data_IF_866148541515
#
_entry.id   IF_866148541515
#
_cell.length_a   1.000
_cell.length_b   1.000
_cell.length_c   1.000
_cell.angle_alpha   90.00
_cell.angle_beta   90.00
_cell.angle_gamma   90.00
#
_symmetry.space_group_name_H-M   'P 1'
#
loop_
_entity.id
_entity.type
_entity.pdbx_description
1 polymer ?
#
# COMPACT_ATOMS: atom_id res chain seq x y z
N UNK A 1 -68.50 -51.53 3.81
CA UNK A 1 -67.24 -52.31 3.44
C UNK A 1 -66.22 -52.52 4.55
N UNK A 2 -65.98 -53.34 5.60
CA UNK A 2 -65.19 -53.10 6.60
C UNK A 2 -63.59 -52.66 6.32
N UNK A 3 -63.38 -51.35 7.07
CA UNK A 3 -61.88 -50.99 6.64
C UNK A 3 -61.13 -51.70 7.55
N UNK A 4 -60.23 -52.39 6.50
CA UNK A 4 -59.18 -52.48 7.26
C UNK A 4 -58.49 -52.44 8.57
N UNK A 5 -58.38 -53.00 9.31
CA UNK A 5 -57.71 -52.84 10.55
C UNK A 5 -56.28 -51.57 10.53
N UNK A 6 -56.40 -50.40 11.13
CA UNK A 6 -55.01 -49.29 11.18
C UNK A 6 -53.80 -50.14 10.68
N UNK A 7 -53.08 -50.83 11.70
CA UNK A 7 -52.16 -51.95 11.60
C UNK A 7 -52.01 -52.73 10.33
N UNK A 8 -53.16 -52.91 9.17
CA UNK A 8 -52.80 -53.74 7.86
C UNK A 8 -52.78 -52.82 7.04
N UNK A 9 -52.96 -51.39 7.14
CA UNK A 9 -53.27 -50.76 5.66
C UNK A 9 -52.07 -49.97 5.44
N UNK A 10 -51.58 -50.44 4.09
CA UNK A 10 -50.27 -50.03 3.58
C UNK A 10 -50.02 -48.22 3.53
N UNK A 11 -49.42 -47.62 3.98
CA UNK A 11 -49.38 -46.12 4.38
C UNK A 11 -48.20 -45.89 3.31
N UNK A 12 -47.82 -47.23 2.41
CA UNK A 12 -46.67 -46.15 1.86
C UNK A 12 -47.06 -45.14 0.81
N UNK A 13 -48.49 -45.05 0.14
CA UNK A 13 -49.09 -44.03 -0.94
C UNK A 13 -48.92 -42.97 -0.13
N UNK A 14 -49.58 -43.04 0.64
CA UNK A 14 -49.85 -41.52 1.54
C UNK A 14 -48.33 -40.80 1.96
N UNK A 15 -47.43 -41.82 2.53
CA UNK A 15 -45.98 -41.26 2.94
C UNK A 15 -45.45 -41.01 1.52
N UNK A 16 -45.24 -41.78 0.67
CA UNK A 16 -44.91 -41.29 -0.60
C UNK A 16 -45.50 -39.87 -1.17
N UNK A 17 -47.03 -39.52 -0.88
CA UNK A 17 -47.82 -38.51 -1.41
C UNK A 17 -47.14 -37.06 -0.45
N UNK A 18 -47.27 -37.70 0.81
CA UNK A 18 -46.52 -36.34 1.67
C UNK A 18 -44.73 -35.79 1.18
N UNK A 19 -43.85 -36.73 0.86
CA UNK A 19 -42.80 -36.99 0.81
C UNK A 19 -42.47 -35.74 -0.68
N UNK A 20 -43.22 -36.57 -1.51
CA UNK A 20 -43.31 -35.78 -2.53
C UNK A 20 -44.03 -33.98 -2.64
N UNK A 21 -44.91 -34.00 -1.82
CA UNK A 21 -45.40 -32.73 -1.39
C UNK A 21 -44.67 -31.70 -0.54
N UNK A 22 -43.93 -32.71 0.23
CA UNK A 22 -42.78 -32.03 1.12
C UNK A 22 -41.65 -31.52 0.37
N UNK A 23 -40.92 -32.27 -0.79
CA UNK A 23 -39.92 -31.96 -1.51
C UNK A 23 -40.23 -30.48 -2.32
N UNK A 24 -41.76 -30.71 -3.42
CA UNK A 24 -41.91 -29.79 -3.87
C UNK A 24 -42.14 -28.57 -3.33
N UNK A 25 -42.77 -28.11 -1.83
CA UNK A 25 -42.66 -27.04 -1.17
C UNK A 25 -41.46 -26.57 -0.45
N UNK A 26 -40.62 -27.37 -0.62
CA UNK A 26 -39.19 -27.32 -0.10
C UNK A 26 -38.53 -26.50 -1.12
N UNK A 27 -38.56 -26.94 -2.64
CA UNK A 27 -37.88 -26.25 -3.73
C UNK A 27 -38.30 -25.20 -3.83
N UNK A 28 -40.27 -25.31 -3.87
CA UNK A 28 -40.75 -23.26 -3.94
C UNK A 28 -40.63 -22.56 -2.74
N UNK A 29 -40.29 -22.81 -1.41
CA UNK A 29 -39.72 -21.96 -0.71
C UNK A 29 -38.15 -21.33 -0.72
N UNK A 30 -37.47 -22.45 -1.74
CA UNK A 30 -36.00 -22.01 -1.84
C UNK A 30 -36.37 -21.12 -3.01
N UNK A 31 -36.76 -21.10 -4.01
CA UNK A 31 -37.28 -20.42 -5.08
C UNK A 31 -37.92 -18.78 -4.66
N UNK A 32 -38.78 -19.28 -3.78
CA UNK A 32 -39.27 -17.56 -3.45
C UNK A 32 -38.74 -16.98 -2.45
N UNK A 33 -38.23 -17.87 -1.98
CA UNK A 33 -36.70 -17.02 -0.85
C UNK A 33 -35.21 -16.37 -1.69
N UNK A 34 -35.06 -17.34 -2.89
CA UNK A 34 -34.36 -16.50 -3.39
C UNK A 34 -34.47 -15.50 -4.42
N UNK A 35 -35.49 -15.93 -5.48
CA UNK A 35 -35.92 -15.22 -6.86
C UNK A 35 -36.71 -13.94 -6.47
N UNK A 36 -38.02 -14.04 -5.77
CA UNK A 36 -39.00 -12.72 -5.05
C UNK A 36 -38.00 -12.23 -4.20
N UNK A 37 -38.23 -12.57 -3.21
CA UNK A 37 -37.89 -12.13 -1.68
C UNK A 37 -36.79 -11.57 -1.87
N UNK A 38 -35.48 -11.67 -2.77
CA UNK A 38 -34.23 -10.96 -2.66
C UNK A 38 -33.72 -9.64 -3.63
N UNK A 39 -34.24 -9.29 -4.32
CA UNK A 39 -34.27 -8.28 -5.24
C UNK A 39 -33.13 -7.48 -5.39
N UNK A 40 -32.38 -7.35 -4.37
CA UNK A 40 -31.03 -6.83 -3.87
C UNK A 40 -30.00 -7.60 -4.62
N UNK A 41 -30.13 -8.88 -4.73
CA UNK A 41 -28.87 -9.56 -6.05
C UNK A 41 -29.04 -9.46 -7.24
N UNK A 42 -30.31 -8.54 -8.40
CA UNK A 42 -30.40 -8.19 -9.23
C UNK A 42 -29.76 -7.02 -9.25
N UNK A 43 -29.63 -5.86 -7.95
CA UNK A 43 -29.58 -4.68 -7.82
C UNK A 43 -27.87 -4.75 -7.67
N UNK A 44 -27.13 -5.78 -7.47
CA UNK A 44 -25.95 -5.93 -7.60
C UNK A 44 -25.36 -6.54 -8.50
N UNK A 45 -25.83 -7.50 -9.12
CA UNK A 45 -25.69 -7.80 -10.63
C UNK A 45 -25.84 -6.76 -11.60
N UNK A 46 -26.58 -6.16 -11.66
CA UNK A 46 -26.15 -4.82 -12.50
C UNK A 46 -25.34 -4.06 -12.24
N UNK A 47 -25.78 -3.31 -10.84
CA UNK A 47 -24.23 -2.83 -10.79
C UNK A 47 -22.92 -2.89 -10.83
N UNK A 48 -22.42 -4.66 -11.23
CA UNK A 48 -21.71 -4.87 -11.17
C UNK A 48 -20.99 -4.99 -12.86
N UNK A 49 -21.86 -4.63 -14.02
CA UNK A 49 -22.37 -4.70 -14.90
C UNK A 49 -21.39 -3.58 -15.40
N UNK A 50 -21.99 -2.33 -14.35
CA UNK A 50 -21.94 -1.05 -14.59
C UNK A 50 -20.31 -0.81 -14.33
N UNK A 51 -20.15 -1.07 -12.87
CA UNK A 51 -18.22 -1.63 -12.77
C UNK A 51 -17.50 -1.80 -13.65
N UNK A 52 -17.68 -3.02 -14.36
CA UNK A 52 -16.89 -3.25 -15.23
C UNK A 52 -16.90 -2.77 -16.36
N UNK A 53 -18.00 -1.98 -16.98
CA UNK A 53 -17.93 -1.17 -18.02
C UNK A 53 -17.01 0.04 -17.60
N UNK A 54 -17.29 1.00 -16.71
CA UNK A 54 -16.60 1.82 -16.15
C UNK A 54 -15.09 1.71 -16.25
N UNK A 55 -14.99 0.81 -15.56
CA UNK A 55 -13.19 -0.29 -15.27
C UNK A 55 -12.70 -0.07 -17.08
N UNK A 56 -13.70 -0.95 -17.65
CA UNK A 56 -13.24 -0.26 -19.35
C UNK A 56 -12.92 0.98 -19.94
N UNK A 57 -13.74 1.12 -19.70
CA UNK A 57 -14.03 2.89 -20.22
C UNK A 57 -12.08 3.67 -19.57
N UNK A 58 -12.32 3.63 -18.33
CA UNK A 58 -10.86 4.06 -17.56
C UNK A 58 -9.46 3.51 -17.87
N UNK A 59 -9.78 2.23 -18.29
CA UNK A 59 -8.92 1.38 -18.63
C UNK A 59 -8.47 1.75 -20.32
N UNK A 60 -9.32 2.24 -21.34
CA UNK A 60 -9.05 2.80 -22.27
C UNK A 60 -8.64 4.23 -22.53
N UNK A 61 -8.98 5.30 -21.69
CA UNK A 61 -9.00 6.46 -21.34
C UNK A 61 -7.17 6.36 -20.73
N UNK A 62 -6.86 5.74 -19.40
CA UNK A 62 -5.69 5.10 -19.07
C UNK A 62 -4.48 5.18 -20.40
N UNK A 63 -5.26 3.90 -21.22
CA UNK A 63 -4.15 3.15 -22.48
C UNK A 63 -3.63 4.22 -23.30
N UNK A 64 -5.06 5.26 -23.58
CA UNK A 64 -4.77 6.39 -24.51
C UNK A 64 -3.59 7.17 -24.33
N UNK A 65 -3.69 7.49 -22.78
CA UNK A 65 -2.71 8.65 -22.03
C UNK A 65 -1.24 7.65 -22.56
N UNK A 66 -1.07 6.09 -22.08
CA UNK A 66 0.10 5.83 -22.68
C UNK A 66 0.50 5.46 -23.64
N UNK A 67 -0.29 5.79 -24.81
CA UNK A 67 0.05 5.93 -26.28
C UNK A 67 0.17 7.10 -26.66
N UNK A 68 0.17 8.42 -25.98
CA UNK A 68 0.80 9.58 -26.02
C UNK A 68 1.93 9.50 -26.73
N UNK A 69 2.34 10.30 -27.51
CA UNK A 69 4.07 10.68 -27.93
C UNK A 69 4.65 11.10 -26.35
N UNK A 70 4.50 11.72 -25.85
CA UNK A 70 4.57 12.07 -24.62
C UNK A 70 5.24 10.96 -23.50
N UNK A 71 4.26 10.89 -23.28
CA UNK A 71 4.08 9.10 -22.75
C UNK A 71 4.93 7.74 -22.60
N UNK A 72 5.00 7.54 -24.08
CA UNK A 72 5.79 6.75 -24.73
C UNK A 72 7.25 7.33 -24.89
N UNK A 73 7.61 8.65 -25.23
CA UNK A 73 8.64 8.93 -24.74
C UNK A 73 9.54 9.05 -23.43
N UNK A 74 8.78 9.16 -22.37
CA UNK A 74 8.85 9.25 -21.23
C UNK A 74 8.79 8.09 -20.86
N UNK A 75 8.25 6.71 -20.77
CA UNK A 75 8.32 5.41 -20.59
C UNK A 75 9.83 4.74 -21.37
N UNK A 76 10.12 4.54 -22.55
CA UNK A 76 11.30 4.44 -23.56
C UNK A 76 12.55 5.17 -22.57
N UNK A 77 12.78 6.33 -22.51
CA UNK A 77 13.64 7.13 -21.53
C UNK A 77 13.71 6.36 -20.05
N UNK A 78 12.56 6.05 -19.64
CA UNK A 78 12.63 5.49 -18.44
C UNK A 78 13.12 4.37 -18.27
N UNK A 79 12.63 3.28 -19.37
CA UNK A 79 13.11 1.73 -19.22
C UNK A 79 14.55 1.63 -19.86
N UNK A 80 15.13 2.57 -21.27
CA UNK A 80 16.78 2.65 -21.05
C UNK A 80 17.55 3.07 -19.96
N UNK A 81 16.98 4.18 -19.00
CA UNK A 81 17.56 4.35 -18.05
C UNK A 81 17.75 3.45 -16.73
N UNK A 82 16.86 2.47 -16.37
CA UNK A 82 16.65 1.47 -15.76
C UNK A 82 17.35 0.15 -16.64
N UNK A 83 17.27 -0.12 -17.93
CA UNK A 83 18.40 -1.18 -18.30
C UNK A 83 19.48 -0.51 -18.57
N UNK A 84 19.92 0.36 -18.41
CA UNK A 84 21.75 1.15 -17.86
C UNK A 84 21.83 1.17 -16.56
N UNK A 85 20.85 1.09 -15.80
CA UNK A 85 21.25 1.14 -13.94
C UNK A 85 21.29 -0.51 -14.08
N UNK A 86 20.61 -0.92 -14.23
CA UNK A 86 20.51 -2.14 -14.21
C UNK A 86 21.88 -3.14 -14.55
N UNK A 87 22.30 -2.92 -15.74
CA UNK A 87 23.45 -3.36 -16.51
C UNK A 87 24.75 -2.67 -15.69
N UNK A 88 24.68 -1.78 -14.97
CA UNK A 88 25.80 -1.02 -14.20
C UNK A 88 25.92 -1.95 -13.46
N UNK A 89 25.08 -2.63 -12.95
CA UNK A 89 25.02 -3.23 -11.32
C UNK A 89 25.18 -4.61 -11.51
N UNK A 90 24.22 -5.57 -12.95
CA UNK A 90 24.36 -6.81 -13.09
C UNK A 90 24.34 -7.08 -14.49
N UNK A 91 24.93 -6.34 -15.48
CA UNK A 91 26.00 -6.35 -16.64
C UNK A 91 27.25 -7.58 -16.81
N UNK A 92 27.69 -7.04 -17.80
CA UNK A 92 29.03 -7.67 -18.02
C UNK A 92 30.14 -7.08 -17.09
N UNK A 93 31.13 -7.59 -17.23
CA UNK A 93 32.66 -7.12 -16.71
C UNK A 93 32.69 -6.07 -16.66
N UNK A 94 32.23 -5.39 -17.83
CA UNK A 94 32.93 -3.98 -18.43
C UNK A 94 31.81 -2.96 -17.80
N UNK A 95 30.96 -3.18 -17.76
CA UNK A 95 29.69 -2.57 -17.18
C UNK A 95 29.52 -2.50 -16.03
N UNK A 96 30.01 -3.46 -14.90
CA UNK A 96 29.63 -3.54 -13.75
C UNK A 96 30.96 -2.96 -12.98
N UNK A 97 31.85 -3.02 -13.77
CA UNK A 97 33.91 -2.36 -13.44
C UNK A 97 33.29 -1.17 -12.28
N UNK A 98 33.02 -0.14 -12.67
CA UNK A 98 32.35 1.12 -11.48
C UNK A 98 32.06 0.52 -10.65
N UNK A 99 31.07 -0.34 -10.66
CA UNK A 99 29.95 -0.93 -9.34
C UNK A 99 30.37 -1.78 -8.71
N UNK A 100 31.32 -2.33 -9.02
CA UNK A 100 32.25 -3.71 -8.40
C UNK A 100 33.34 -2.97 -7.92
N UNK A 101 34.36 -1.86 -8.25
CA UNK A 101 34.83 -0.80 -7.44
C UNK A 101 34.40 -0.62 -6.54
N UNK A 102 32.86 0.10 -6.38
CA UNK A 102 32.21 0.59 -5.48
C UNK A 102 32.06 -0.13 -4.55
N UNK A 103 31.60 -1.39 -4.87
CA UNK A 103 31.75 -2.46 -3.50
C UNK A 103 32.91 -3.18 -3.03
N UNK A 104 33.72 -3.17 -4.14
CA UNK A 104 35.37 -3.51 -2.98
C UNK A 104 35.82 -2.13 -2.26
N UNK A 105 35.63 -0.83 -2.59
CA UNK A 105 35.74 0.16 -1.89
C UNK A 105 34.83 0.21 -0.34
N UNK A 106 33.87 0.12 -0.56
CA UNK A 106 33.03 -0.52 0.46
C UNK A 106 33.77 -1.86 1.74
N UNK A 107 33.75 -2.48 0.94
CA UNK A 107 34.45 -3.51 2.05
C UNK A 107 35.79 -3.53 2.32
N UNK A 108 36.64 -2.91 1.67
CA UNK A 108 38.23 -1.96 1.99
C UNK A 108 38.06 -1.21 3.29
N UNK A 109 36.69 -0.41 2.97
CA UNK A 109 36.44 0.51 4.10
C UNK A 109 35.82 -0.44 5.54
N UNK A 110 35.50 -0.73 5.11
CA UNK A 110 34.61 -2.03 6.44
C UNK A 110 35.80 -2.73 6.90
N UNK A 111 36.87 -3.27 6.36
CA UNK A 111 37.89 -3.60 7.07
C UNK A 111 38.94 -2.95 7.81
N UNK A 112 39.27 -1.32 6.99
CA UNK A 112 39.46 -0.51 7.49
C UNK A 112 38.81 -0.24 9.10
N UNK A 113 37.83 0.13 9.02
CA UNK A 113 37.09 0.65 9.76
C UNK A 113 37.23 -0.73 11.14
N UNK A 114 36.81 -1.48 10.95
CA UNK A 114 36.99 -2.95 11.80
C UNK A 114 38.23 -2.84 12.02
N UNK A 115 39.56 -2.96 11.45
CA UNK A 115 40.37 -3.21 12.46
C UNK A 115 40.90 -1.63 13.19
N UNK A 116 40.86 -0.82 12.54
CA UNK A 116 40.88 0.66 13.32
C UNK A 116 40.45 0.68 15.10
N UNK A 117 39.20 -0.02 15.01
CA UNK A 117 38.39 0.19 16.35
C UNK A 117 39.04 -1.01 16.71
N UNK A 118 39.51 -2.21 16.31
CA UNK A 118 39.89 -3.54 17.35
C UNK A 118 41.23 -2.39 18.17
N UNK A 119 42.15 -1.31 17.13
CA UNK A 119 43.46 -2.11 17.52
C UNK A 119 43.27 0.19 18.88
N UNK A 120 42.27 0.30 18.15
CA UNK A 120 41.67 1.66 19.34
C UNK A 120 41.04 0.82 20.82
N UNK A 121 40.58 -0.71 20.52
CA UNK A 121 40.02 -0.83 21.77
C UNK A 121 41.14 -1.75 22.33
N UNK A 122 42.06 -1.91 21.84
CA UNK A 122 43.52 -2.72 22.75
C UNK A 122 44.03 -1.68 22.99
N UNK A 123 44.41 -0.69 22.99
CA UNK A 123 44.93 0.61 23.41
C UNK A 123 44.32 1.27 24.39
N UNK A 124 42.81 1.07 24.11
CA UNK A 124 42.13 1.72 25.64
C UNK A 124 42.05 0.86 26.95
N UNK A 125 41.46 -0.42 26.34
CA UNK A 125 42.30 -1.34 27.31
C UNK A 125 43.34 -1.55 28.25
N UNK A 126 44.86 -1.09 27.44
CA UNK A 126 45.41 -0.83 28.07
C UNK A 126 46.10 0.00 29.02
N UNK A 127 44.83 0.92 28.68
CA UNK A 127 45.30 2.69 29.11
C UNK A 127 44.37 2.19 30.54
N UNK A 128 43.49 1.33 30.67
CA UNK A 128 42.37 1.14 31.41
C UNK A 128 43.04 0.04 32.97
N UNK A 129 44.01 -0.70 32.05
CA UNK A 129 45.17 -1.03 33.07
C UNK A 129 46.08 -0.21 33.79
N UNK A 130 46.75 0.70 32.74
CA UNK A 130 47.50 0.90 33.82
C UNK A 130 46.41 2.50 34.46
N UNK A 131 45.22 2.89 34.47
CA UNK A 131 44.31 3.49 35.04
C UNK A 131 43.97 3.37 36.32
N UNK A 132 43.67 1.74 36.40
CA UNK A 132 43.52 0.97 37.22
C UNK A 132 44.80 1.17 38.88
N UNK A 133 45.91 0.67 38.16
CA UNK A 133 46.95 0.60 39.13
C UNK A 133 47.42 2.23 39.69
N UNK A 134 47.06 3.08 38.65
CA UNK A 134 47.44 4.71 38.95
C UNK A 134 45.93 4.94 40.28
N UNK A 135 45.24 4.47 39.73
CA UNK A 135 43.68 4.80 41.29
C UNK A 135 44.52 3.85 42.72
N UNK A 136 44.70 2.65 42.52
CA UNK A 136 45.46 2.34 43.48
C UNK A 136 46.85 2.61 44.40
N UNK A 137 47.50 3.26 43.61
CA UNK A 137 48.74 3.79 44.44
C UNK A 137 47.78 5.30 44.82
N UNK A 138 46.96 5.87 44.32
CA UNK A 138 46.78 7.26 44.73
C UNK A 138 45.58 6.92 46.16
N UNK A 139 45.01 5.64 46.62
CA UNK A 139 44.45 5.00 47.66
C UNK A 139 45.59 4.44 48.71
N UNK A 140 46.41 4.03 47.99
CA UNK A 140 47.26 4.23 49.27
C UNK A 140 48.72 5.11 49.56
N UNK A 141 48.20 6.46 48.93
CA UNK A 141 49.47 7.28 49.01
C UNK A 141 50.57 7.09 48.52
N UNK A 142 50.74 6.42 47.23
CA UNK A 142 52.33 6.95 47.13
C UNK A 142 52.71 7.24 45.81
N UNK A 143 53.37 8.28 46.46
CA UNK A 143 53.36 9.82 45.37
C UNK A 143 54.49 9.46 44.28
N UNK A 144 55.07 8.71 44.44
CA UNK A 144 56.65 8.40 43.29
C UNK A 144 55.60 7.32 42.77
N UNK A 145 54.98 6.74 42.57
CA UNK A 145 54.28 5.50 41.48
C UNK A 145 53.05 6.19 40.97
N UNK A 146 52.36 7.18 42.14
CA UNK A 146 51.19 7.73 41.31
C UNK A 146 52.01 8.93 40.02
N UNK A 147 53.15 9.84 40.48
CA UNK A 147 53.29 10.44 39.24
C UNK A 147 54.34 9.84 37.86
N UNK A 148 54.37 8.71 38.23
CA UNK A 148 54.68 7.61 36.91
C UNK A 148 53.98 7.49 36.30
N UNK A 149 52.61 6.75 36.87
CA UNK A 149 51.52 5.93 36.57
C UNK A 149 50.81 7.20 35.62
N UNK A 150 50.57 8.37 36.58
CA UNK A 150 49.81 9.60 35.46
C UNK A 150 50.77 9.90 34.08
N UNK A 151 52.01 9.64 34.12
CA UNK A 151 52.80 10.23 32.62
C UNK A 151 52.06 9.61 31.87
N UNK A 152 52.05 7.62 32.38
CA UNK A 152 52.12 6.96 30.78
C UNK A 152 50.71 6.43 30.81
N UNK A 153 49.64 7.20 32.50
CA UNK A 153 48.23 7.07 31.50
C UNK A 153 48.33 8.47 30.66
N UNK A 154 48.81 9.61 31.00
CA UNK A 154 48.69 10.58 29.98
C UNK A 154 49.44 10.47 28.38
N UNK A 155 50.42 9.68 28.23
CA UNK A 155 50.88 8.78 27.17
C UNK A 155 50.20 7.90 26.39
N UNK A 156 49.61 7.11 27.21
CA UNK A 156 48.24 6.57 26.70
C UNK A 156 47.11 7.13 25.91
N UNK A 157 47.01 8.40 26.79
CA UNK A 157 45.58 9.06 26.53
C UNK A 157 46.61 9.70 24.49
N UNK A 158 47.58 10.06 24.93
CA UNK A 158 47.90 10.85 23.31
C UNK A 158 47.77 9.56 22.32
N UNK A 159 48.59 8.46 22.28
CA UNK A 159 48.25 7.30 21.33
C UNK A 159 46.65 7.31 20.87
N UNK A 160 45.75 7.32 22.40
CA UNK A 160 44.35 7.24 21.81
C UNK A 160 43.42 7.68 21.03
N UNK A 161 44.12 9.18 21.55
CA UNK A 161 43.40 10.28 20.68
C UNK A 161 43.86 10.33 18.98
N UNK A 162 45.17 10.10 18.77
CA UNK A 162 45.89 9.23 17.82
C UNK A 162 44.99 8.39 16.93
N UNK A 163 44.73 7.10 17.65
CA UNK A 163 43.93 6.37 16.85
C UNK A 163 42.82 6.16 16.79
N UNK A 164 41.96 7.20 17.80
CA UNK A 164 40.37 7.42 17.56
C UNK A 164 40.68 8.34 16.42
N UNK A 165 41.12 9.67 15.99
CA UNK A 165 41.48 9.89 14.33
C UNK A 165 41.39 9.41 13.54
N UNK A 166 42.34 8.10 13.40
CA UNK A 166 42.38 7.12 12.30
C UNK A 166 40.68 6.71 12.35
N UNK A 167 40.75 5.82 13.34
CA UNK A 167 39.37 5.53 13.29
C UNK A 167 38.22 6.33 12.59
N UNK A 168 38.10 7.32 13.49
CA UNK A 168 37.41 8.73 12.68
C UNK A 168 37.50 8.72 11.21
N UNK A 169 38.46 8.88 10.59
CA UNK A 169 38.84 8.72 9.25
C UNK A 169 38.31 7.57 8.03
N UNK A 170 38.67 6.71 8.93
CA UNK A 170 37.98 4.98 8.73
C UNK A 170 36.41 5.18 8.45
N UNK A 171 35.91 5.49 9.56
CA UNK A 171 34.26 5.80 9.31
C UNK A 171 33.96 6.24 8.50
N UNK A 172 34.54 7.56 8.21
CA UNK A 172 34.19 8.66 7.33
C UNK A 172 34.25 7.91 5.77
N UNK A 173 35.40 7.20 5.27
CA UNK A 173 35.86 6.55 4.78
C UNK A 173 35.14 5.45 3.83
N UNK A 174 34.77 4.75 4.99
CA UNK A 174 33.48 3.26 4.49
C UNK A 174 32.42 4.06 4.13
N UNK A 175 31.77 5.11 5.08
CA UNK A 175 30.35 5.95 5.17
C UNK A 175 30.30 6.45 3.48
N UNK A 176 31.90 7.29 2.74
CA UNK A 176 31.65 7.98 1.58
C UNK A 176 31.53 6.33 0.38
N UNK A 177 32.35 5.34 0.70
CA UNK A 177 32.13 4.38 0.07
C UNK A 177 30.76 3.25 -0.74
N UNK A 178 29.99 3.12 1.11
CA UNK A 178 28.64 2.80 0.83
C UNK A 178 28.11 3.98 0.27
N UNK A 179 27.77 5.56 0.19
CA UNK A 179 27.21 6.29 -0.32
C UNK A 179 27.45 5.91 -1.80
N UNK A 180 28.46 6.01 -2.34
CA UNK A 180 29.01 5.63 -3.66
C UNK A 180 28.03 4.57 -4.31
N UNK A 181 28.08 3.26 -3.77
CA UNK A 181 27.34 1.76 -3.74
C UNK A 181 25.87 2.01 -3.77
N UNK A 182 25.19 3.03 -3.20
CA UNK A 182 23.80 3.49 -2.70
C UNK A 182 23.22 4.11 -4.09
N UNK A 183 24.25 5.26 -4.65
CA UNK A 183 24.20 5.89 -5.33
C UNK A 183 23.21 5.02 -6.63
N UNK A 184 24.04 3.95 -7.16
CA UNK A 184 23.73 3.10 -8.34
C UNK A 184 21.97 1.87 -7.90
N UNK A 185 22.21 1.87 -6.57
CA UNK A 185 20.82 1.23 -6.11
C UNK A 185 19.91 2.18 -6.19
N UNK A 186 20.45 3.55 -5.49
CA UNK A 186 19.13 4.79 -5.84
C UNK A 186 18.72 5.06 -7.53
N UNK A 187 19.69 5.31 -8.03
CA UNK A 187 19.79 5.05 -9.65
C UNK A 187 18.76 4.15 -10.25
N UNK A 188 19.08 3.28 -10.17
CA UNK A 188 18.27 1.84 -10.37
C UNK A 188 16.56 2.02 -9.98
N UNK A 189 16.68 2.31 -8.68
CA UNK A 189 15.15 2.34 -7.84
C UNK A 189 14.53 3.66 -8.41
N UNK A 190 14.94 4.57 -8.49
CA UNK A 190 14.46 5.94 -9.15
C UNK A 190 13.57 5.27 -10.23
N UNK A 191 14.77 4.97 -11.64
CA UNK A 191 14.13 4.81 -12.68
C UNK A 191 12.99 3.75 -12.58
N UNK A 192 12.87 2.77 -12.18
CA UNK A 192 12.05 1.32 -11.59
C UNK A 192 10.85 2.36 -11.08
N UNK A 193 10.68 3.43 -10.05
CA UNK A 193 10.02 4.07 -9.61
C UNK A 193 9.05 4.79 -10.63
N UNK A 194 10.09 5.56 -11.81
CA UNK A 194 8.83 6.61 -13.05
C UNK A 194 8.58 5.67 -13.75
N UNK A 195 8.71 4.43 -14.49
CA UNK A 195 8.15 3.52 -15.09
C UNK A 195 7.11 2.87 -14.27
N UNK A 196 7.13 2.37 -12.78
CA UNK A 196 5.92 2.14 -11.95
C UNK A 196 4.79 3.61 -12.14
N UNK A 197 5.51 4.63 -11.40
CA UNK A 197 4.11 6.11 -11.67
C UNK A 197 3.49 5.58 -13.30
N UNK A 198 4.11 5.72 -14.52
CA UNK A 198 3.65 5.86 -15.67
C UNK A 198 2.48 4.55 -15.69
N UNK A 199 2.76 3.21 -15.39
CA UNK A 199 2.35 2.22 -15.33
C UNK A 199 1.10 1.17 -14.54
N UNK A 200 1.29 1.99 -13.16
CA UNK A 200 0.64 1.41 -12.36
C UNK A 200 -0.72 2.04 -12.42
N UNK A 201 -1.00 3.25 -12.64
CA UNK A 201 -2.66 3.02 -13.12
C UNK A 201 -3.28 1.95 -13.74
N UNK A 202 -2.99 1.84 -14.96
CA UNK A 202 -3.08 0.54 -15.72
C UNK A 202 -2.93 -0.46 -14.97
N UNK A 203 -2.61 -0.86 -14.17
CA UNK A 203 -1.75 -2.08 -13.55
C UNK A 203 -3.09 -2.12 -12.52
N UNK A 204 -3.50 -1.42 -11.50
CA UNK A 204 -3.98 -1.02 -10.65
C UNK A 204 -5.63 -1.21 -10.97
N UNK A 205 -6.14 -0.73 -12.39
CA UNK A 205 -7.21 -0.77 -13.49
C UNK A 205 -7.48 -2.11 -13.67
N UNK A 206 -6.72 -3.09 -14.01
CA UNK A 206 -6.35 -4.59 -14.61
C UNK A 206 -6.45 -5.58 -13.33
N UNK A 207 -6.00 -5.05 -12.33
CA UNK A 207 -6.56 -6.09 -11.33
C UNK A 207 -7.83 -6.27 -10.65
N UNK A 208 -8.39 -4.83 -10.64
CA UNK A 208 -9.91 -4.49 -10.63
C UNK A 208 -10.73 -5.48 -11.32
N UNK A 209 -9.91 -5.26 -12.79
CA UNK A 209 -11.01 -6.17 -13.76
C UNK A 209 -10.87 -7.64 -13.57
N UNK A 210 -10.05 -7.94 -13.16
CA UNK A 210 -9.60 -9.43 -12.41
C UNK A 210 -10.86 -9.70 -11.82
N UNK A 211 -11.60 -9.10 -10.94
CA UNK A 211 -12.40 -9.79 -10.28
C UNK A 211 -13.33 -9.83 -10.83
N UNK A 212 -13.86 -9.56 -12.13
CA UNK A 212 -15.25 -9.85 -12.52
C UNK A 212 -14.87 -10.83 -14.23
N UNK A 213 -13.23 -11.32 -13.85
CA UNK A 213 -13.21 -12.35 -14.55
C UNK A 213 -13.77 -13.97 -14.22
N UNK A 214 -14.07 -14.61 -15.13
CA UNK A 214 -13.97 -16.02 -14.82
C UNK A 214 -15.72 -16.06 -14.34
N UNK A 215 -15.81 -16.32 -13.03
CA UNK A 215 -17.41 -16.56 -12.50
C UNK A 215 -17.68 -15.15 -12.40
N UNK A 216 -17.11 -14.09 -12.20
CA UNK A 216 -17.29 -12.56 -11.67
C UNK A 216 -18.00 -12.50 -10.50
N UNK A 217 -17.84 -11.18 -10.11
CA UNK A 217 -18.26 -10.97 -8.82
C UNK A 217 -19.70 -11.36 -8.26
N UNK A 218 -19.81 -12.44 -7.64
CA UNK A 218 -20.79 -12.73 -6.92
C UNK A 218 -21.73 -11.83 -6.27
N UNK A 219 -23.26 -11.87 -6.21
CA UNK A 219 -23.73 -10.93 -4.94
C UNK A 219 -23.81 -11.31 -3.62
N UNK A 220 -23.30 -10.62 -2.87
CA UNK A 220 -22.93 -10.58 -1.07
C UNK A 220 -23.83 -9.94 -0.37
N UNK A 221 -24.08 -10.64 0.83
CA UNK A 221 -24.56 -9.90 1.76
C UNK A 221 -23.81 -8.44 2.52
N UNK A 222 -23.56 -7.44 2.78
CA UNK A 222 -23.07 -6.37 3.38
C UNK A 222 -23.56 -6.11 4.67
N UNK A 223 -23.47 -6.18 5.50
CA UNK A 223 -23.93 -5.82 6.90
C UNK A 223 -22.93 -4.99 7.76
N UNK A 224 -23.15 -4.06 8.35
CA UNK A 224 -22.86 -2.86 8.95
C UNK A 224 -23.44 -3.21 10.73
N UNK A 225 -21.83 -3.61 11.38
CA UNK A 225 -22.52 -3.37 12.82
C UNK A 225 -22.31 -1.98 13.57
N UNK A 226 -23.73 -1.51 13.78
CA UNK A 226 -23.68 -0.49 14.26
C UNK A 226 -23.48 -0.64 16.09
N UNK A 227 -21.93 -0.24 16.63
CA UNK A 227 -20.99 -0.15 17.63
C UNK A 227 -22.20 0.94 18.52
N UNK A 228 -22.76 0.19 19.59
CA UNK A 228 -23.39 1.28 20.43
C UNK A 228 -24.54 1.69 20.32
N UNK A 229 -25.59 0.96 19.47
CA UNK A 229 -27.32 0.73 18.95
C UNK A 229 -27.45 -0.63 19.84
N UNK A 230 -28.12 -0.58 20.94
CA UNK A 230 -28.55 -1.61 21.25
C UNK A 230 -29.79 -2.16 20.55
N UNK A 231 -30.30 -3.50 20.49
CA UNK A 231 -31.67 -3.62 20.46
C UNK A 231 -32.42 -4.30 21.47
N UNK A 232 -33.63 -4.83 21.39
CA UNK A 232 -34.73 -4.57 22.74
C UNK A 232 -34.14 -5.99 23.54
N UNK A 233 -32.88 -6.90 23.32
CA UNK A 233 -32.59 -7.76 23.71
C UNK A 233 -31.26 -7.38 24.34
N UNK A 234 -30.82 -5.77 24.21
CA UNK A 234 -29.45 -5.62 24.69
C UNK A 234 -28.08 -5.98 23.72
N UNK A 235 -27.91 -6.64 22.77
CA UNK A 235 -26.92 -7.11 22.04
C UNK A 235 -26.96 -5.81 21.04
N UNK A 236 -25.73 -5.74 20.50
CA UNK A 236 -25.53 -4.74 19.27
C UNK A 236 -26.66 -4.68 18.10
N UNK A 237 -27.01 -3.72 17.25
CA UNK A 237 -27.51 -3.69 16.23
C UNK A 237 -27.03 -3.94 15.02
N UNK A 238 -27.28 -4.76 13.86
CA UNK A 238 -26.73 -4.97 13.00
C UNK A 238 -27.70 -3.77 12.10
N UNK A 239 -26.85 -2.84 11.26
CA UNK A 239 -27.92 -2.10 10.16
C UNK A 239 -28.50 -2.75 8.82
N UNK A 240 -29.71 -2.32 8.59
CA UNK A 240 -30.72 -2.89 7.43
C UNK A 240 -29.29 -2.64 6.17
N UNK A 241 -29.45 -3.97 5.70
CA UNK A 241 -28.39 -4.53 4.73
C UNK A 241 -28.35 -3.11 4.00
N UNK A 242 -26.92 -2.48 3.23
CA UNK A 242 -26.54 -1.99 2.07
C UNK A 242 -26.94 -2.14 0.64
N UNK A 243 -26.72 -3.69 0.63
CA UNK A 243 -27.10 -4.23 -0.90
C UNK A 243 -28.10 -3.39 -1.86
N UNK A 244 -29.17 -3.10 -1.55
CA UNK A 244 -29.68 -1.77 -2.60
C UNK A 244 -28.76 -0.62 -2.75
N UNK A 245 -28.21 -0.37 -1.91
CA UNK A 245 -27.21 1.28 -2.14
C UNK A 245 -25.44 1.00 -2.72
N UNK A 246 -25.72 -0.28 -3.53
CA UNK A 246 -24.24 -0.80 -3.86
C UNK A 246 -23.23 0.52 -4.29
N UNK A 247 -23.69 1.96 -4.87
CA UNK A 247 -22.65 2.63 -5.36
C UNK A 247 -22.35 4.10 -3.90
N UNK A 248 -23.32 3.57 -2.81
CA UNK A 248 -23.14 4.88 -2.04
C UNK A 248 -21.81 5.29 -1.18
N UNK A 249 -20.81 4.00 -1.29
CA UNK A 249 -19.64 4.23 -0.21
C UNK A 249 -18.61 4.10 -1.59
N UNK A 250 -18.72 4.01 -3.33
CA UNK A 250 -17.82 3.82 -3.87
C UNK A 250 -17.46 5.41 -4.54
N UNK A 251 -16.46 5.57 -4.77
CA UNK A 251 -15.94 6.67 -5.56
C UNK A 251 -16.23 5.89 -6.97
N UNK A 252 -16.22 6.69 -8.25
CA UNK A 252 -16.35 6.89 -9.54
C UNK A 252 -18.15 7.02 -10.01
N UNK A 253 -18.94 6.59 -8.45
CA UNK A 253 -20.13 6.73 -8.74
C UNK A 253 -20.68 7.77 -8.37
N UNK A 254 -20.53 9.07 -7.96
CA UNK A 254 -20.98 10.29 -7.62
C UNK A 254 -21.51 10.91 -8.24
N UNK A 255 -22.57 11.83 -7.95
CA UNK A 255 -23.10 12.39 -8.90
C UNK A 255 -22.41 14.07 -9.24
N UNK A 256 -21.94 14.26 -10.92
CA UNK A 256 -21.67 15.18 -11.31
C UNK A 256 -21.41 16.61 -10.47
N UNK A 257 -22.65 16.68 -10.47
CA UNK A 257 -22.72 18.22 -9.16
C UNK A 257 -22.58 18.17 -7.89
N UNK A 258 -22.26 16.93 -7.30
CA UNK A 258 -21.71 16.43 -6.09
C UNK A 258 -20.12 17.04 -5.81
N UNK A 259 -19.61 16.50 -7.18
CA UNK A 259 -17.94 16.68 -7.50
C UNK A 259 -17.86 18.28 -7.71
N UNK A 260 -18.65 18.83 -8.42
CA UNK A 260 -18.93 20.07 -8.85
C UNK A 260 -18.62 21.35 -7.55
N UNK A 261 -19.70 20.99 -6.66
CA UNK A 261 -20.03 21.48 -5.09
C UNK A 261 -18.75 21.07 -3.95
N UNK A 262 -17.84 20.19 -4.36
CA UNK A 262 -16.81 19.67 -3.78
C UNK A 262 -15.44 20.77 -3.74
N UNK A 263 -15.62 21.07 -5.16
CA UNK A 263 -14.39 21.73 -6.05
C UNK A 263 -14.94 23.07 -5.90
N UNK A 264 -15.99 23.62 -5.66
CA UNK A 264 -16.49 24.91 -5.23
C UNK A 264 -15.98 25.52 -3.61
N UNK A 265 -16.59 24.43 -2.91
CA UNK A 265 -15.63 23.76 -1.38
C UNK A 265 -14.21 23.98 -1.39
N UNK A 266 -13.65 24.38 -2.56
CA UNK A 266 -12.09 24.27 -2.13
C UNK A 266 -11.64 23.06 -1.66
N UNK A 267 -12.11 21.96 -1.62
CA UNK A 267 -11.55 20.95 -1.42
C UNK A 267 -10.52 20.08 -2.17
N UNK A 268 -9.17 19.98 -1.79
CA UNK A 268 -8.31 19.47 -2.25
C UNK A 268 -8.02 18.85 -3.25
N UNK A 269 -7.28 18.90 -4.45
CA UNK A 269 -7.12 17.36 -5.53
C UNK A 269 -7.04 16.37 -5.03
N UNK A 270 -6.42 16.01 -3.63
CA UNK A 270 -6.02 15.02 -3.38
C UNK A 270 -7.21 14.28 -2.44
N UNK A 271 -7.92 15.20 -1.75
CA UNK A 271 -9.10 14.78 -1.01
C UNK A 271 -10.52 14.24 -2.15
N UNK A 272 -10.46 15.19 -3.23
CA UNK A 272 -11.18 14.97 -4.11
C UNK A 272 -11.24 13.90 -4.91
N UNK A 273 -9.83 13.06 -4.75
CA UNK A 273 -9.43 12.02 -5.39
C UNK A 273 -9.91 10.64 -4.94
N UNK A 274 -10.05 10.62 -3.24
CA UNK A 274 -9.90 9.77 -2.40
C UNK A 274 -11.50 9.98 -2.34
N UNK A 275 -12.23 11.28 -2.46
CA UNK A 275 -13.39 10.85 -1.82
C UNK A 275 -14.53 10.20 -3.30
N UNK A 276 -14.30 10.41 -4.38
CA UNK A 276 -15.25 10.73 -5.23
C UNK A 276 -14.49 9.77 -6.67
N UNK A 277 -12.86 9.44 -6.64
CA UNK A 277 -12.29 8.64 -7.42
C UNK A 277 -12.31 9.01 -8.77
N UNK A 278 -12.11 10.70 -8.79
CA UNK A 278 -12.36 10.97 -10.34
C UNK A 278 -11.08 11.50 -10.56
N UNK A 279 -10.18 12.08 -11.63
CA UNK A 279 -9.28 12.35 -12.21
C UNK A 279 -9.28 14.10 -11.99
N UNK A 280 -8.32 14.98 -11.94
CA UNK A 280 -8.63 16.34 -12.27
C UNK A 280 -9.25 17.00 -13.47
N UNK A 281 -8.65 16.00 -14.78
CA UNK A 281 -9.59 15.83 -16.01
C UNK A 281 -10.96 15.91 -15.97
N UNK A 282 -11.17 15.16 -15.33
CA UNK A 282 -12.86 14.45 -15.25
C UNK A 282 -13.77 15.71 -14.63
N UNK A 283 -12.91 16.40 -13.61
CA UNK A 283 -13.34 17.47 -12.70
C UNK A 283 -13.75 18.38 -13.96
N UNK A 284 -12.70 18.78 -14.52
CA UNK A 284 -12.52 19.87 -15.55
C UNK A 284 -13.63 19.89 -16.77
N UNK A 285 -14.01 18.27 -17.21
CA UNK A 285 -14.95 18.31 -18.14
C UNK A 285 -15.84 18.63 -17.52
N UNK A 286 -16.49 18.23 -16.46
CA UNK A 286 -17.39 18.57 -15.65
C UNK A 286 -18.07 19.56 -15.35
N UNK A 287 -16.69 20.62 -15.12
CA UNK A 287 -17.38 22.15 -15.15
C UNK A 287 -17.42 22.77 -16.34
N UNK A 288 -16.50 22.58 -17.83
CA UNK A 288 -16.61 22.94 -18.62
C UNK A 288 -18.18 22.50 -19.45
N UNK A 289 -18.77 21.11 -19.04
CA UNK A 289 -20.36 21.07 -19.36
C UNK A 289 -20.86 21.68 -18.45
N UNK A 290 -21.01 21.72 -17.29
CA UNK A 290 -21.79 22.33 -16.49
C UNK A 290 -22.14 24.08 -16.60
N UNK A 291 -20.49 24.92 -17.55
CA UNK A 291 -20.27 26.23 -17.85
C UNK A 291 -21.34 25.93 -18.93
N UNK A 292 -21.21 24.95 -19.95
CA UNK A 292 -22.30 25.17 -21.07
C UNK A 292 -23.53 24.99 -21.31
N UNK A 293 -23.77 24.20 -20.10
CA UNK A 293 -25.26 24.14 -20.08
C UNK A 293 -26.33 25.30 -19.15
N UNK A 294 -25.57 25.51 -18.15
CA UNK A 294 -26.08 26.55 -17.49
C UNK A 294 -25.67 28.19 -17.58
N UNK A 295 -25.11 28.75 -18.64
CA UNK A 295 -25.28 29.82 -19.76
C UNK A 295 -26.47 29.98 -20.23
N UNK A 296 -27.41 29.42 -20.47
CA UNK A 296 -28.54 29.53 -20.72
C UNK A 296 -29.79 29.47 -19.68
N UNK A 297 -29.13 29.16 -18.23
CA UNK A 297 -30.32 29.49 -16.83
C UNK A 297 -30.07 31.07 -16.42
N UNK A 298 -31.72 31.62 -16.94
CA UNK A 298 -31.36 32.81 -16.49
C UNK A 298 -31.27 33.08 -14.74
N UNK A 299 -30.10 34.44 -14.17
CA UNK A 299 -29.88 34.46 -12.94
C UNK A 299 -31.33 33.88 -12.05
N UNK A 300 -31.43 33.37 -10.60
CA UNK A 300 -32.65 32.77 -9.66
C UNK A 300 -33.27 34.49 -9.21
N UNK A 301 -34.46 34.34 -9.68
CA UNK A 301 -34.65 35.63 -9.32
C UNK A 301 -34.40 36.37 -8.07
N UNK A 302 -34.19 38.04 -7.76
CA UNK A 302 -34.00 38.42 -6.67
C UNK A 302 -34.89 37.87 -6.07
N UNK A 303 -34.68 37.38 -4.74
CA UNK A 303 -35.22 37.04 -3.52
C UNK A 303 -36.12 38.61 -3.57
N UNK A 304 -37.65 38.11 -3.29
CA UNK A 304 -38.55 39.09 -2.83
C UNK A 304 -38.59 39.74 -1.83
N UNK A 305 -38.46 41.11 -1.73
CA UNK A 305 -38.07 41.73 -0.61
C UNK A 305 -39.50 41.61 0.75
#
# INVERSE_FOLDING_TARGET
>A
MPRKPLELQSLKWPFVGLAVLLALSSIWAVYDEVVPRRPWKNYQREFFKLEESHLKADREQAQKRLESAETKQQLDAARADLKAATDAISGNAEQRREYEAAVKAEDDGRVKEAEAKLYLGFDKSEQDAVYYKLREARHENEEADEAKLQKQCDAWQRKIDEKTRIYDQAIAAHKAATQKRLAFIRRRDAAQAKIDAIEKPIRDIDKRLEAFSGIGKLPQMEQYWISNLRNSWGSETVDRCQNCHVGINKGGFSAPWEVLEAKKANLAAADMKAQFAVDPEVVDAYQKIHDALCEDVPPAPEAIP
#
